data_IF_884647318564
#
_entry.id   IF_884647318564
#
_cell.length_a   1.000
_cell.length_b   1.000
_cell.length_c   1.000
_cell.angle_alpha   90.00
_cell.angle_beta   90.00
_cell.angle_gamma   90.00
#
_symmetry.space_group_name_H-M   'P 1'
#
loop_
_entity.id
_entity.type
_entity.pdbx_description
1 polymer ?
#
# COMPACT_ATOMS: atom_id res chain seq x y z
N UNK A 1 11.23 -2.61 7.47
CA UNK A 1 12.15 -3.90 7.77
C UNK A 1 11.58 -5.09 7.54
N UNK A 2 11.02 -5.38 9.19
CA UNK A 2 9.97 -6.35 8.89
C UNK A 2 9.45 -7.26 7.71
N UNK A 3 8.34 -6.11 7.60
CA UNK A 3 7.22 -6.47 6.49
C UNK A 3 8.33 -6.82 4.98
N UNK A 4 9.12 -6.30 4.75
CA UNK A 4 10.04 -6.88 3.61
C UNK A 4 10.89 -7.97 4.08
N UNK A 5 10.73 -8.67 4.99
CA UNK A 5 12.07 -9.88 4.50
C UNK A 5 13.14 -9.81 5.62
N UNK A 6 13.30 -8.29 5.69
CA UNK A 6 15.05 -7.78 6.14
C UNK A 6 15.22 -8.35 7.74
N UNK A 7 14.31 -8.24 8.71
CA UNK A 7 14.40 -8.47 9.72
C UNK A 7 13.37 -9.52 9.85
N UNK A 8 13.66 -10.45 10.99
CA UNK A 8 12.97 -11.43 11.77
C UNK A 8 11.79 -11.01 12.42
N UNK A 9 10.65 -11.52 12.56
CA UNK A 9 9.16 -11.18 12.78
C UNK A 9 9.54 -11.50 14.35
N UNK A 10 8.71 -10.97 15.53
CA UNK A 10 8.89 -11.38 16.04
C UNK A 10 7.60 -11.88 16.68
N UNK A 11 7.64 -12.99 17.89
CA UNK A 11 7.07 -14.43 18.46
C UNK A 11 5.75 -14.03 18.01
N UNK A 12 4.70 -14.71 16.83
CA UNK A 12 3.20 -14.59 16.75
C UNK A 12 2.82 -13.18 15.30
N UNK A 13 4.18 -12.31 15.25
CA UNK A 13 3.89 -11.10 15.16
C UNK A 13 3.50 -11.58 13.45
N UNK A 14 2.29 -11.25 12.88
CA UNK A 14 2.32 -11.43 11.16
C UNK A 14 2.96 -9.31 10.53
N UNK A 15 2.64 -10.21 9.15
CA UNK A 15 2.80 -9.33 8.03
C UNK A 15 1.49 -8.23 7.99
N UNK A 16 0.18 -8.71 8.56
CA UNK A 16 -0.72 -7.82 8.86
C UNK A 16 -0.74 -6.82 9.97
N UNK A 17 0.01 -7.36 10.94
CA UNK A 17 0.48 -6.20 12.05
C UNK A 17 1.38 -5.30 12.30
N UNK A 18 2.54 -5.63 11.01
CA UNK A 18 3.61 -5.02 10.45
C UNK A 18 2.90 -3.80 9.96
N UNK A 19 1.90 -3.81 8.83
CA UNK A 19 1.28 -3.13 8.27
C UNK A 19 0.30 -2.22 8.72
N UNK A 20 -0.36 -3.01 9.67
CA UNK A 20 -1.48 -2.03 10.58
C UNK A 20 -0.53 -1.41 11.71
N UNK A 21 0.28 -1.55 12.14
CA UNK A 21 0.79 -0.34 13.02
C UNK A 21 1.00 0.79 11.97
N UNK A 22 1.76 0.69 11.00
CA UNK A 22 2.44 1.44 10.56
C UNK A 22 1.52 2.68 10.23
N UNK A 23 0.45 2.08 9.42
CA UNK A 23 -0.67 2.69 9.05
C UNK A 23 -1.26 3.18 10.30
N UNK A 24 -1.49 2.98 11.45
CA UNK A 24 -2.24 3.50 12.66
C UNK A 24 -1.41 4.88 13.05
N UNK A 25 -0.29 4.49 13.15
CA UNK A 25 1.08 5.72 13.63
C UNK A 25 0.79 6.84 12.48
N UNK A 26 0.83 6.60 11.20
CA UNK A 26 0.51 7.35 10.15
C UNK A 26 -0.80 8.27 10.24
N UNK A 27 -1.81 7.83 10.48
CA UNK A 27 -3.10 8.24 10.78
C UNK A 27 -2.79 9.30 11.65
N UNK A 28 -1.79 8.40 12.96
CA UNK A 28 -2.06 9.47 14.51
C UNK A 28 -0.74 10.79 14.22
N UNK A 29 -0.05 10.64 13.17
CA UNK A 29 0.92 11.78 12.96
C UNK A 29 1.29 12.38 11.61
N UNK A 30 0.79 12.50 11.12
CA UNK A 30 0.76 13.24 9.74
C UNK A 30 2.27 14.07 9.33
N UNK A 31 2.99 14.50 10.45
CA UNK A 31 4.13 14.41 9.91
C UNK A 31 5.16 13.62 9.64
N UNK A 32 5.00 11.73 10.53
CA UNK A 32 5.89 11.31 10.00
C UNK A 32 5.51 10.93 8.40
N UNK A 33 4.51 11.30 7.67
CA UNK A 33 4.12 10.82 6.43
C UNK A 33 5.52 10.66 5.65
N UNK A 34 6.08 11.83 5.26
CA UNK A 34 7.13 11.82 4.32
C UNK A 34 8.28 11.28 4.83
N UNK A 35 8.58 10.92 6.04
CA UNK A 35 9.61 10.49 6.97
C UNK A 35 9.28 8.89 6.59
N UNK A 36 8.34 8.19 6.78
CA UNK A 36 7.82 6.76 6.15
C UNK A 36 7.55 6.64 4.89
N UNK A 37 7.71 7.35 3.59
CA UNK A 37 7.71 7.24 2.80
C UNK A 37 8.85 7.45 2.52
N UNK A 38 10.25 8.22 3.17
CA UNK A 38 11.34 8.39 2.78
C UNK A 38 12.06 7.08 3.16
N UNK A 39 11.87 6.53 3.73
CA UNK A 39 12.34 5.32 4.51
C UNK A 39 11.87 4.12 3.55
N UNK A 40 10.60 4.14 2.91
CA UNK A 40 10.45 3.24 1.92
C UNK A 40 11.04 3.37 0.91
N UNK A 41 11.20 4.27 -0.18
CA UNK A 41 12.08 4.67 -1.25
C UNK A 41 13.54 4.14 -1.07
N UNK A 42 14.07 4.55 0.45
CA UNK A 42 15.33 4.66 0.47
C UNK A 42 15.65 2.69 0.56
N UNK A 43 14.76 1.94 1.33
CA UNK A 43 14.42 0.54 0.56
C UNK A 43 14.33 0.17 -0.35
N UNK A 44 13.75 1.23 -1.53
CA UNK A 44 13.72 0.28 -2.73
C UNK A 44 14.73 1.02 -3.51
N UNK A 45 15.97 1.73 -3.07
CA UNK A 45 16.70 2.47 -4.03
C UNK A 45 18.50 1.24 -3.50
N UNK A 46 18.86 0.93 -4.33
CA UNK A 46 19.93 0.00 -4.21
C UNK A 46 19.94 -0.81 -3.03
N UNK A 47 19.00 -1.83 -3.43
CA UNK A 47 18.27 -2.87 -2.05
C UNK A 47 19.27 -3.84 -2.25
N UNK A 48 20.18 -3.70 -1.74
CA UNK A 48 21.59 -4.57 -0.45
C UNK A 48 20.91 -6.04 0.08
N UNK A 49 19.46 -6.41 0.31
CA UNK A 49 19.18 -7.47 0.83
C UNK A 49 19.20 -8.69 0.14
N UNK A 50 19.23 -9.98 1.14
CA UNK A 50 20.05 -10.96 0.95
C UNK A 50 18.95 -11.78 0.55
N UNK A 51 17.59 -11.12 0.49
CA UNK A 51 16.30 -11.53 0.41
C UNK A 51 15.88 -10.95 -1.38
N UNK A 52 15.67 -12.23 -2.02
CA UNK A 52 14.79 -11.64 -3.76
C UNK A 52 13.80 -10.95 -3.69
N UNK A 53 12.83 -11.28 -2.04
CA UNK A 53 11.45 -11.03 -2.64
C UNK A 53 11.77 -9.36 -1.76
N UNK A 54 12.68 -8.70 -1.03
CA UNK A 54 12.41 -7.86 -0.48
C UNK A 54 12.07 -6.46 -1.46
N UNK A 55 13.07 -6.55 -2.42
CA UNK A 55 12.36 -5.12 -3.02
C UNK A 55 10.69 -5.11 -4.01
N UNK A 56 10.66 -6.48 -4.36
CA UNK A 56 8.97 -6.30 -4.19
C UNK A 56 8.26 -5.81 -3.18
N UNK A 57 8.29 -6.79 -2.04
CA UNK A 57 7.44 -6.31 -0.94
C UNK A 57 7.66 -5.16 -0.47
N UNK A 58 8.47 -4.12 -0.99
CA UNK A 58 8.72 -2.82 -0.29
C UNK A 58 8.07 -2.31 -1.02
N UNK A 59 7.99 -2.71 -2.75
CA UNK A 59 7.12 -1.66 -3.89
C UNK A 59 5.50 -2.12 -3.74
N UNK A 60 5.42 -3.40 -2.62
CA UNK A 60 4.13 -3.72 -2.42
C UNK A 60 3.36 -2.93 -1.08
N UNK A 61 4.93 -2.91 -0.27
CA UNK A 61 4.26 -1.45 1.17
C UNK A 61 3.99 -0.25 0.71
N UNK A 62 5.03 0.11 -0.76
CA UNK A 62 4.46 1.44 -0.99
C UNK A 62 3.21 1.71 -1.78
N UNK A 63 2.65 0.91 -2.39
CA UNK A 63 1.89 1.00 -2.97
C UNK A 63 0.28 0.72 -2.11
N UNK A 64 0.60 -0.28 -0.77
CA UNK A 64 -0.69 0.49 -0.18
C UNK A 64 -0.66 1.20 0.27
N UNK A 65 0.47 2.20 1.09
CA UNK A 65 0.19 3.72 1.76
C UNK A 65 -0.23 4.60 1.22
N UNK A 66 -0.04 4.18 -0.52
CA UNK A 66 -0.15 5.69 -1.50
C UNK A 66 -2.00 5.34 -1.26
N UNK A 67 -2.45 4.19 -0.86
CA UNK A 67 -3.89 4.13 -0.70
C UNK A 67 -4.85 5.09 0.42
N UNK A 68 -3.82 5.49 1.70
CA UNK A 68 -4.29 5.98 2.31
C UNK A 68 -4.03 7.44 2.90
N UNK A 69 -2.45 7.66 1.97
CA UNK A 69 -1.65 8.90 2.11
C UNK A 69 -1.16 9.17 0.74
N UNK A 70 -1.09 10.59 0.70
CA UNK A 70 -0.19 11.25 -0.11
C UNK A 70 0.94 11.98 0.01
N UNK A 71 2.10 12.01 -0.61
CA UNK A 71 3.63 13.04 -0.47
C UNK A 71 3.05 14.77 0.22
N UNK A 72 3.68 15.02 0.72
CA UNK A 72 3.50 16.46 1.20
C UNK A 72 4.00 17.54 -0.50
N UNK A 73 3.91 18.75 -0.82
CA UNK A 73 3.73 19.06 -1.74
C UNK A 73 5.10 19.24 -1.95
N UNK A 74 6.01 19.29 -0.67
CA UNK A 74 7.81 19.18 -0.97
C UNK A 74 8.47 18.13 -1.36
N UNK A 75 7.07 17.02 -0.98
CA UNK A 75 7.93 15.73 -1.30
C UNK A 75 7.83 14.92 -2.48
N UNK A 76 6.61 15.86 -3.23
CA UNK A 76 5.55 15.01 -4.28
C UNK A 76 6.64 14.96 -5.87
N UNK A 77 7.35 16.28 -6.10
CA UNK A 77 7.95 16.26 -7.61
C UNK A 77 8.58 15.33 -7.29
N UNK A 78 9.94 14.95 -6.02
CA UNK A 78 10.76 14.02 -6.11
C UNK A 78 10.47 12.44 -6.07
N UNK A 79 8.93 12.61 -5.52
CA UNK A 79 8.28 10.97 -5.54
C UNK A 79 7.63 10.68 -7.11
N UNK A 80 7.08 11.45 -7.45
CA UNK A 80 6.92 11.42 -8.80
C UNK A 80 8.11 11.07 -9.89
N UNK A 81 9.00 11.99 -9.71
CA UNK A 81 10.39 11.28 -10.38
C UNK A 81 10.96 10.01 -10.41
N UNK A 82 11.27 9.84 -8.92
CA UNK A 82 11.45 8.49 -8.37
C UNK A 82 10.94 7.84 -9.35
N UNK A 83 9.46 7.58 -9.37
CA UNK A 83 8.46 6.44 -9.98
C UNK A 83 8.52 6.43 -11.35
N UNK A 84 8.83 7.31 -11.93
CA UNK A 84 9.27 7.34 -13.11
C UNK A 84 10.83 6.77 -13.60
N UNK A 85 11.61 7.45 -13.33
CA UNK A 85 13.05 6.86 -13.09
C UNK A 85 13.00 4.96 -13.14
N UNK A 86 12.24 4.76 -12.16
CA UNK A 86 12.08 3.03 -12.42
C UNK A 86 10.92 2.20 -12.80
N UNK A 87 10.48 3.25 -13.88
CA UNK A 87 9.15 2.67 -14.16
C UNK A 87 10.00 0.92 -15.37
N UNK A 88 10.83 1.25 -15.56
CA UNK A 88 11.82 0.40 -16.88
C UNK A 88 11.82 -1.11 -16.09
N UNK A 89 12.79 -1.09 -14.66
CA UNK A 89 12.65 -2.07 -13.99
C UNK A 89 11.37 -2.65 -12.90
N UNK A 90 10.62 -1.82 -12.51
CA UNK A 90 9.48 -2.30 -12.43
C UNK A 90 7.90 -2.05 -12.23
N UNK A 91 7.55 -1.97 -13.94
CA UNK A 91 6.45 -1.42 -14.74
C UNK A 91 5.12 -1.92 -13.85
N UNK A 92 4.74 -2.86 -13.98
CA UNK A 92 3.51 -3.14 -13.58
C UNK A 92 3.51 -2.97 -11.47
N UNK A 93 4.71 -2.53 -10.93
CA UNK A 93 3.94 -1.95 -9.35
C UNK A 93 4.33 -1.07 -8.96
N UNK A 94 5.24 0.34 -10.22
CA UNK A 94 5.39 1.42 -10.31
C UNK A 94 3.80 1.73 -10.51
N UNK A 95 3.21 1.55 -11.83
CA UNK A 95 1.84 1.30 -12.56
C UNK A 95 0.88 1.42 -11.51
N UNK A 96 1.06 0.24 -10.47
CA UNK A 96 0.21 0.21 -9.35
C UNK A 96 0.42 1.47 -8.49
N UNK A 97 1.28 1.88 -7.95
CA UNK A 97 1.81 3.23 -7.17
C UNK A 97 1.39 4.30 -7.65
N UNK A 98 1.45 4.71 -9.20
CA UNK A 98 0.74 5.89 -9.64
C UNK A 98 -0.79 5.65 -9.89
N UNK A 99 -1.22 4.54 -9.95
CA UNK A 99 -2.78 4.57 -9.94
C UNK A 99 -3.50 5.02 -8.41
N UNK A 100 -2.56 4.25 -7.50
CA UNK A 100 -3.35 4.42 -6.29
C UNK A 100 -3.06 5.74 -6.09
N UNK A 101 -1.81 6.49 -6.65
CA UNK A 101 -1.38 7.78 -5.97
C UNK A 101 -2.29 8.65 -6.78
N UNK A 102 -3.09 8.75 -7.81
CA UNK A 102 -3.69 9.23 -8.32
C UNK A 102 -5.34 9.09 -8.13
N UNK A 103 -5.78 8.21 -7.45
CA UNK A 103 -6.87 7.25 -6.45
C UNK A 103 -6.89 8.60 -5.51
N UNK A 104 -5.93 8.09 -4.38
CA UNK A 104 -5.93 9.32 -3.38
C UNK A 104 -6.25 10.82 -3.11
N UNK A 105 -5.78 11.05 -4.35
CA UNK A 105 -5.56 12.35 -4.94
C UNK A 105 -6.76 12.96 -5.01
N UNK A 106 -7.51 12.08 -6.09
CA UNK A 106 -8.96 12.27 -6.50
C UNK A 106 -10.17 12.44 -5.48
N UNK A 107 -9.92 11.23 -4.84
CA UNK A 107 -10.93 10.76 -3.90
C UNK A 107 -10.95 10.79 -2.39
N UNK A 108 -9.74 11.32 -1.90
CA UNK A 108 -9.33 11.73 -0.80
C UNK A 108 -8.61 10.59 0.00
N UNK A 109 -8.20 10.00 -0.49
CA UNK A 109 -7.44 8.67 0.40
C UNK A 109 -8.45 7.55 1.21
N UNK A 110 -8.45 6.60 1.72
CA UNK A 110 -9.05 5.63 2.47
C UNK A 110 -9.52 6.13 4.10
N UNK A 111 -10.54 6.53 4.29
CA UNK A 111 -10.26 6.75 6.10
C UNK A 111 -10.77 4.71 6.55
N UNK A 112 -11.03 4.45 5.91
CA UNK A 112 -10.89 3.03 7.06
C UNK A 112 -9.82 2.01 6.82
N UNK A 113 -9.43 1.58 7.81
CA UNK A 113 -8.09 0.70 7.88
C UNK A 113 -8.74 -0.44 7.02
N UNK A 114 -7.48 -1.62 6.30
CA UNK A 114 -7.75 -2.33 5.81
C UNK A 114 -8.33 -3.52 6.35
N UNK A 115 -9.47 -4.20 6.51
CA UNK A 115 -9.48 -5.72 6.72
C UNK A 115 -8.59 -6.60 6.98
N UNK A 116 -8.51 -7.33 7.31
CA UNK A 116 -7.43 -8.82 7.19
C UNK A 116 -7.59 -9.42 6.17
N UNK A 117 -8.92 -9.57 5.88
CA UNK A 117 -8.86 -9.99 4.37
C UNK A 117 -7.91 -9.39 2.65
N UNK A 118 -8.57 -8.02 3.19
CA UNK A 118 -8.06 -7.35 2.23
C UNK A 118 -6.67 -7.44 2.10
N UNK A 119 -5.82 -6.88 2.85
CA UNK A 119 -3.92 -7.54 3.67
C UNK A 119 -3.94 -8.32 3.23
N UNK A 120 -4.44 -9.49 3.40
CA UNK A 120 -3.71 -10.93 2.97
C UNK A 120 -4.08 -10.92 1.59
N UNK A 121 -4.58 -10.54 1.26
CA UNK A 121 -5.00 -10.42 -0.57
C UNK A 121 -3.89 -9.00 -1.24
N UNK A 122 -3.56 -8.28 -0.53
CA UNK A 122 -2.40 -6.91 -0.55
C UNK A 122 -1.19 -7.74 -0.60
N UNK A 123 -1.00 -8.36 0.62
CA UNK A 123 0.84 -9.16 0.54
C UNK A 123 0.75 -10.25 -0.53
N UNK A 124 -0.76 -11.10 -0.51
CA UNK A 124 -0.10 -11.86 -1.52
C UNK A 124 -0.06 -11.62 -2.99
N UNK A 125 -0.90 -10.69 -3.55
CA UNK A 125 -0.90 -9.82 -4.86
C UNK A 125 -0.32 -8.31 -5.50
N UNK A 126 -0.02 -7.69 -4.12
CA UNK A 126 0.20 -6.08 -4.27
C UNK A 126 -1.21 -5.47 -4.78
N UNK A 127 -2.12 -6.02 -5.31
CA UNK A 127 -3.57 -5.70 -5.55
C UNK A 127 -4.86 -5.63 -4.19
N UNK A 128 -5.36 -4.80 -4.28
CA UNK A 128 -7.03 -4.97 -3.01
C UNK A 128 -7.08 -5.80 -4.11
N UNK A 129 -7.65 -7.59 -3.52
CA UNK A 129 -8.55 -8.27 -4.55
C UNK A 129 -10.07 -7.75 -4.70
N UNK A 130 -10.45 -7.31 -5.98
CA UNK A 130 -11.86 -6.39 -5.82
C UNK A 130 -12.97 -7.60 -4.75
N UNK A 131 -13.42 -7.24 -3.52
CA UNK A 131 -14.60 -7.86 -3.28
C UNK A 131 -15.61 -7.82 -3.62
N UNK A 132 -16.20 -9.15 -3.68
CA UNK A 132 -17.16 -9.51 -3.74
C UNK A 132 -18.74 -9.34 -2.51
N UNK A 133 -19.06 -7.70 -2.80
CA UNK A 133 -19.98 -7.83 -1.89
C UNK A 133 -21.33 -8.15 -2.15
N UNK A 134 -22.13 -9.07 -1.31
CA UNK A 134 -23.43 -9.49 -1.50
C UNK A 134 -24.34 -8.32 -0.69
N UNK A 135 -25.30 -7.45 -1.56
CA UNK A 135 -26.14 -6.21 -1.03
C UNK A 135 -27.47 -6.98 -1.12
N UNK A 136 -28.07 -6.91 -0.17
CA UNK A 136 -29.38 -7.22 0.15
C UNK A 136 -30.62 -6.21 -0.57
N UNK A 137 -31.24 -5.84 -1.46
CA UNK A 137 -32.32 -5.12 -1.72
C UNK A 137 -33.58 -5.26 -1.16
N UNK A 138 -34.50 -4.26 -1.17
CA UNK A 138 -35.99 -4.55 -0.54
C UNK A 138 -36.53 -4.89 -1.67
N UNK A 139 -36.64 -6.63 -0.84
CA UNK A 139 -37.71 -7.16 -1.02
C UNK A 139 -36.84 -8.72 -1.13
N UNK A 140 -35.62 -8.73 -0.20
CA UNK A 140 -34.66 -9.87 -0.36
C UNK A 140 -33.74 -10.39 -1.70
N UNK A 141 -34.05 -9.97 -2.35
CA UNK A 141 -33.14 -9.66 -3.68
C UNK A 141 -31.83 -9.55 -3.45
N UNK A 142 -30.98 -10.68 -3.64
CA UNK A 142 -29.28 -10.52 -3.53
C UNK A 142 -28.62 -10.24 -4.53
N UNK A 143 -28.08 -8.92 -4.83
CA UNK A 143 -27.12 -7.99 -5.72
C UNK A 143 -25.57 -8.14 -5.42
N UNK A 144 -24.79 -9.30 -5.91
CA UNK A 144 -23.19 -9.43 -6.08
C UNK A 144 -22.64 -8.21 -6.66
N UNK A 145 -22.28 -7.07 -6.10
CA UNK A 145 -21.27 -6.24 -6.82
C UNK A 145 -19.81 -6.91 -6.45
N UNK A 146 -19.05 -6.03 -7.16
CA UNK A 146 -17.46 -6.23 -7.52
C UNK A 146 -17.51 -4.60 -7.20
N UNK A 147 -17.01 -4.89 -5.90
CA UNK A 147 -16.36 -3.26 -4.84
C UNK A 147 -14.65 -3.78 -5.48
N UNK A 148 -14.38 -2.25 -5.63
CA UNK A 148 -12.82 -2.18 -6.00
C UNK A 148 -12.63 -1.42 -4.16
N UNK A 149 -11.52 -0.96 -3.93
CA UNK A 149 -10.79 -0.03 -2.94
C UNK A 149 -11.55 1.40 -2.53
N UNK A 150 -11.58 1.68 -3.71
CA UNK A 150 -11.95 2.98 -4.38
C UNK A 150 -13.72 3.54 -4.68
N UNK A 151 -14.41 2.32 -4.32
CA UNK A 151 -15.68 1.98 -3.92
C UNK A 151 -16.37 2.20 -2.67
#
# INVERSE_FOLDING_TARGET
MRFMGDHAMSRGQTDVDCLYYLLKHMNKNRALIDEIMCQIIKQLTDNKSAKQDSMQLGWKLLAIVLNYFIPSENLRPYFIKYLNDNIIQNEKLVQLCLNHYEQTLKYGGRKNMPSKVEIDLLAASGRHGGKRQIFLLPGGVPLTLKTTPST
#
